data_IF_817172329085
#
_entry.id   IF_817172329085
#
_cell.length_a   1.000
_cell.length_b   1.000
_cell.length_c   1.000
_cell.angle_alpha   90.00
_cell.angle_beta   90.00
_cell.angle_gamma   90.00
#
_symmetry.space_group_name_H-M   'P 1'
#
loop_
_entity.id
_entity.type
_entity.pdbx_description
1 polymer ?
#
# COMPACT_ATOMS: atom_id res chain seq x y z
N UNK A 1 -1.68 -11.32 10.10
CA UNK A 1 0.05 -10.73 9.82
C UNK A 1 1.03 -12.08 9.53
N UNK A 2 1.25 -12.73 10.81
CA UNK A 2 2.10 -14.53 10.85
C UNK A 2 2.15 -14.73 9.44
N UNK A 3 0.35 -15.06 8.98
CA UNK A 3 0.68 -16.39 7.61
C UNK A 3 1.14 -15.49 6.45
N UNK A 4 0.78 -14.21 6.27
CA UNK A 4 1.51 -13.57 5.20
C UNK A 4 2.70 -13.08 4.92
N UNK A 5 3.63 -12.97 6.28
CA UNK A 5 4.60 -13.02 6.73
C UNK A 5 5.52 -14.73 6.55
N UNK A 6 4.67 -15.57 6.45
CA UNK A 6 5.29 -16.68 6.25
C UNK A 6 5.62 -17.06 5.05
N UNK A 7 4.21 -16.98 4.69
CA UNK A 7 4.06 -16.99 2.93
C UNK A 7 5.14 -16.62 2.30
N UNK A 8 5.84 -15.33 2.31
CA UNK A 8 7.06 -14.45 1.63
C UNK A 8 8.62 -15.43 2.02
N UNK A 9 8.29 -15.50 3.45
CA UNK A 9 10.04 -16.34 3.85
C UNK A 9 9.92 -17.84 2.67
N UNK A 10 8.59 -18.14 2.71
CA UNK A 10 8.79 -19.65 2.38
C UNK A 10 8.77 -19.60 0.24
N UNK A 11 8.27 -18.30 0.04
CA UNK A 11 8.54 -17.92 -1.56
C UNK A 11 9.76 -17.40 -2.12
N UNK A 12 10.61 -17.10 -1.25
CA UNK A 12 11.49 -16.64 -0.69
C UNK A 12 12.94 -17.16 -0.32
N UNK A 13 12.51 -18.15 0.10
CA UNK A 13 13.57 -18.96 0.66
C UNK A 13 14.35 -19.01 1.69
N UNK A 14 13.79 -17.87 2.21
CA UNK A 14 14.25 -17.08 3.84
C UNK A 14 14.05 -18.04 5.06
N UNK A 15 14.49 -17.55 6.26
CA UNK A 15 14.26 -18.07 7.66
C UNK A 15 13.89 -16.88 8.61
N UNK A 16 13.03 -17.25 9.59
CA UNK A 16 13.34 -16.05 10.76
C UNK A 16 14.68 -15.64 11.49
N UNK A 17 16.07 -16.62 11.11
CA UNK A 17 16.98 -16.09 11.36
C UNK A 17 17.80 -14.98 10.09
N UNK A 18 17.65 -15.12 8.99
CA UNK A 18 17.68 -13.94 8.24
C UNK A 18 17.05 -12.74 8.44
N UNK A 19 15.48 -12.44 8.88
CA UNK A 19 15.14 -11.40 9.34
C UNK A 19 15.47 -10.89 10.43
N UNK A 20 15.55 -12.00 11.46
CA UNK A 20 16.27 -11.15 12.55
C UNK A 20 17.55 -10.68 12.27
N UNK A 21 18.69 -11.13 11.45
CA UNK A 21 19.66 -10.29 11.50
C UNK A 21 19.05 -9.26 10.70
N UNK A 22 18.75 -8.78 9.86
CA UNK A 22 18.52 -7.92 8.63
C UNK A 22 17.60 -6.95 9.74
N UNK A 23 16.32 -6.77 10.40
CA UNK A 23 15.77 -6.47 10.94
C UNK A 23 15.87 -5.77 12.72
N UNK A 24 16.82 -6.65 13.23
CA UNK A 24 16.97 -6.62 14.66
C UNK A 24 15.66 -6.80 15.45
N UNK A 25 15.12 -7.14 14.97
CA UNK A 25 13.94 -8.04 15.60
C UNK A 25 14.39 -9.60 16.20
N UNK A 26 14.53 -9.61 17.41
CA UNK A 26 14.77 -11.38 18.12
C UNK A 26 14.00 -12.48 17.18
N UNK A 27 14.37 -13.81 17.01
CA UNK A 27 13.94 -14.90 16.46
C UNK A 27 13.04 -15.30 17.72
N UNK A 28 13.30 -14.91 18.91
CA UNK A 28 12.04 -15.49 20.16
C UNK A 28 11.04 -14.63 19.84
N UNK A 29 10.94 -12.68 19.85
CA UNK A 29 9.92 -12.14 19.30
C UNK A 29 8.98 -12.41 17.98
N UNK A 30 9.63 -13.04 16.58
CA UNK A 30 9.47 -13.34 15.62
C UNK A 30 8.45 -15.00 16.00
N UNK A 31 8.78 -15.66 16.98
CA UNK A 31 8.21 -16.79 17.70
C UNK A 31 6.98 -16.68 18.11
N UNK A 32 7.08 -15.76 18.69
CA UNK A 32 6.19 -15.09 19.24
C UNK A 32 4.67 -15.04 19.15
N UNK A 33 5.16 -14.40 17.59
CA UNK A 33 3.98 -13.56 17.36
C UNK A 33 3.18 -15.10 16.36
N UNK A 34 3.89 -16.13 15.80
CA UNK A 34 3.67 -16.90 15.57
C UNK A 34 2.62 -18.14 16.26
N UNK A 35 3.08 -17.91 17.70
CA UNK A 35 1.75 -18.71 18.84
C UNK A 35 1.36 -17.87 19.57
N UNK A 36 1.29 -16.19 18.92
CA UNK A 36 -0.05 -15.29 19.13
C UNK A 36 0.21 -15.08 20.84
N UNK A 37 1.34 -14.68 21.35
CA UNK A 37 1.97 -14.03 22.71
C UNK A 37 1.93 -13.05 22.88
N UNK A 38 2.36 -12.23 21.74
CA UNK A 38 2.56 -10.83 21.27
C UNK A 38 1.94 -10.47 19.97
N UNK A 39 1.39 -9.46 19.80
CA UNK A 39 1.27 -8.59 18.32
C UNK A 39 2.52 -7.50 18.03
N UNK A 40 3.05 -7.74 16.85
CA UNK A 40 3.80 -7.01 16.30
C UNK A 40 3.45 -5.36 16.37
N UNK A 41 4.22 -4.77 16.85
CA UNK A 41 4.40 -2.96 16.73
C UNK A 41 4.48 -2.24 15.24
N UNK A 42 3.95 -1.74 14.80
CA UNK A 42 3.80 -1.07 13.58
C UNK A 42 5.18 -1.00 12.74
N UNK A 43 6.25 -0.16 13.97
CA UNK A 43 7.33 -0.32 13.53
C UNK A 43 8.30 -1.02 13.22
N UNK A 44 8.07 -2.56 14.27
CA UNK A 44 8.48 -3.49 13.67
C UNK A 44 7.96 -4.28 12.31
N UNK A 45 6.66 -4.03 11.92
CA UNK A 45 6.48 -4.40 10.71
C UNK A 45 6.53 -3.67 9.83
N UNK A 46 7.04 -2.41 9.66
CA UNK A 46 7.80 -1.94 8.39
C UNK A 46 8.82 -2.16 8.39
N UNK A 47 9.88 -2.22 9.38
CA UNK A 47 11.31 -2.93 9.13
C UNK A 47 11.17 -4.73 8.11
N UNK A 48 10.07 -5.43 8.79
CA UNK A 48 9.68 -6.35 7.86
C UNK A 48 9.25 -6.46 6.58
N UNK A 49 8.09 -5.26 6.30
CA UNK A 49 7.89 -4.99 4.85
C UNK A 49 8.95 -4.49 4.26
N UNK A 50 10.27 -3.34 4.31
CA UNK A 50 10.85 -2.98 4.63
C UNK A 50 12.18 -3.97 3.63
N UNK A 51 12.56 -5.04 4.67
CA UNK A 51 13.33 -5.89 4.30
C UNK A 51 13.01 -7.09 3.29
N UNK A 52 11.39 -7.58 3.33
CA UNK A 52 10.99 -8.40 2.53
C UNK A 52 10.43 -7.52 1.31
N UNK A 53 11.10 -6.65 0.83
CA UNK A 53 10.13 -5.54 -0.43
C UNK A 53 8.71 -5.76 -0.61
N UNK A 54 7.91 -5.65 0.44
CA UNK A 54 6.78 -5.77 0.81
C UNK A 54 5.85 -4.65 0.87
N UNK A 55 4.17 -4.52 0.67
CA UNK A 55 4.13 -3.07 2.10
C UNK A 55 3.72 -3.79 3.19
N UNK A 56 3.46 -2.85 4.28
CA UNK A 56 2.46 -2.62 5.79
C UNK A 56 1.98 -3.50 5.48
N UNK A 57 0.75 -2.66 3.98
CA UNK A 57 -1.06 -3.26 3.93
C UNK A 57 -0.81 -5.10 3.93
N UNK A 58 0.01 -5.62 2.86
CA UNK A 58 -0.03 -6.73 2.64
C UNK A 58 0.47 -7.36 3.75
N UNK A 59 1.50 -7.28 4.51
CA UNK A 59 1.31 -8.11 5.67
C UNK A 59 0.17 -8.12 6.34
N UNK A 60 -0.67 -7.17 6.51
CA UNK A 60 -2.11 -6.76 7.72
C UNK A 60 -3.15 -7.76 6.93
N UNK A 61 -3.29 -7.53 5.98
CA UNK A 61 -4.92 -7.76 5.27
C UNK A 61 -4.31 -9.04 4.11
N UNK A 62 -3.36 -8.99 3.56
CA UNK A 62 -3.26 -9.72 2.23
C UNK A 62 -2.92 -9.19 1.31
N UNK A 63 -3.17 -8.23 0.56
CA UNK A 63 -3.93 -7.19 -0.99
C UNK A 63 -2.38 -6.91 -1.14
N UNK A 64 -2.09 -7.57 -2.23
CA UNK A 64 -1.26 -7.18 -3.32
C UNK A 64 -1.35 -5.79 -3.94
N UNK A 65 -1.26 -5.13 -3.36
CA UNK A 65 -0.87 -3.64 -3.39
C UNK A 65 0.62 -3.37 -3.70
N UNK A 66 1.31 -3.52 -4.79
CA UNK A 66 2.18 -3.11 -5.31
C UNK A 66 2.13 -1.76 -5.62
N UNK A 67 3.38 -0.69 -4.93
CA UNK A 67 3.44 0.72 -4.70
C UNK A 67 3.99 0.69 -5.99
N UNK A 68 4.99 -0.19 -6.54
CA UNK A 68 5.79 0.29 -7.87
C UNK A 68 4.56 0.01 -8.82
N UNK A 69 4.01 -0.68 -9.56
CA UNK A 69 2.62 -1.27 -10.41
C UNK A 69 2.14 -0.13 -10.30
N UNK A 70 1.57 -0.07 -9.29
CA UNK A 70 0.18 0.97 -8.91
C UNK A 70 0.56 2.56 -9.06
N UNK A 71 1.63 3.09 -8.71
CA UNK A 71 2.66 4.22 -9.22
C UNK A 71 2.55 4.25 -10.77
N UNK A 72 2.89 3.34 -11.61
CA UNK A 72 3.55 3.19 -12.71
C UNK A 72 2.26 2.76 -13.86
N UNK A 73 0.85 2.33 -13.20
CA UNK A 73 -0.24 2.55 -13.63
C UNK A 73 -0.74 3.98 -13.59
N UNK A 74 -0.40 4.49 -12.71
CA UNK A 74 -1.28 5.98 -12.50
C UNK A 74 -0.19 6.98 -13.37
N UNK A 75 0.91 6.71 -13.63
CA UNK A 75 1.74 7.44 -14.47
C UNK A 75 1.51 7.23 -15.78
N UNK A 76 1.53 5.87 -16.11
CA UNK A 76 0.83 5.17 -17.57
C UNK A 76 -0.89 5.69 -18.20
N UNK A 77 -1.87 5.92 -17.20
CA UNK A 77 -2.94 6.34 -17.07
C UNK A 77 -3.07 8.04 -17.61
N UNK A 78 -1.99 8.48 -16.68
CA UNK A 78 -2.26 10.06 -16.67
C UNK A 78 -1.43 10.87 -18.47
N UNK A 79 -0.29 9.70 -18.32
CA UNK A 79 0.52 10.20 -19.64
C UNK A 79 -0.28 9.70 -21.07
N UNK A 80 -1.93 8.72 -21.16
CA UNK A 80 -2.98 8.57 -22.12
C UNK A 80 -3.79 9.52 -21.76
N UNK A 81 -3.72 10.19 -21.07
CA UNK A 81 -4.88 10.92 -20.64
C UNK A 81 -4.96 12.15 -22.20
N UNK A 82 -6.51 12.71 -22.50
CA UNK A 82 -6.73 13.39 -23.33
C UNK A 82 -5.81 15.35 -22.97
N UNK A 83 -5.10 16.25 -23.88
CA UNK A 83 -4.54 17.38 -23.33
C UNK A 83 -5.42 18.46 -22.52
N UNK A 84 -6.74 18.31 -22.79
CA UNK A 84 -7.44 19.17 -22.27
C UNK A 84 -8.14 18.80 -20.91
N UNK A 85 -8.34 17.23 -20.49
CA UNK A 85 -8.39 16.60 -19.32
C UNK A 85 -7.22 16.92 -18.33
N UNK A 86 -5.81 17.17 -18.74
CA UNK A 86 -4.29 17.53 -18.24
C UNK A 86 -4.53 18.88 -17.77
N UNK A 87 -5.33 19.64 -18.22
CA UNK A 87 -5.71 21.12 -18.28
C UNK A 87 -6.35 21.35 -16.82
N UNK A 88 -7.56 20.60 -17.30
CA UNK A 88 -8.46 20.64 -15.80
C UNK A 88 -7.72 20.26 -14.77
N UNK A 89 -7.31 19.16 -14.77
CA UNK A 89 -6.35 18.29 -13.31
C UNK A 89 -5.46 19.26 -13.23
N UNK A 90 -4.74 20.20 -14.10
CA UNK A 90 -4.08 21.30 -13.48
C UNK A 90 -4.32 22.71 -12.70
N UNK A 91 -6.00 22.62 -13.84
CA UNK A 91 -6.22 23.84 -12.97
C UNK A 91 -7.11 23.38 -11.45
N UNK A 92 -7.46 22.16 -11.16
CA UNK A 92 -8.09 21.72 -9.94
C UNK A 92 -6.99 21.77 -8.81
N UNK A 93 -5.91 21.44 -8.98
CA UNK A 93 -4.57 21.84 -8.32
C UNK A 93 -4.10 22.89 -7.80
N UNK A 94 -4.46 23.78 -8.78
CA UNK A 94 -4.51 25.37 -7.96
C UNK A 94 -5.81 25.98 -7.51
N UNK A 95 -6.78 25.25 -7.13
CA UNK A 95 -8.08 25.61 -6.04
C UNK A 95 -7.57 24.94 -4.68
N UNK A 96 -8.47 26.12 -3.91
CA UNK A 96 -8.45 25.82 -2.29
C UNK A 96 -9.09 24.12 -2.02
N UNK A 97 -9.07 22.95 -1.47
CA UNK A 97 -9.18 22.54 -0.99
C UNK A 97 -11.00 21.89 -0.74
N UNK A 98 -11.51 23.05 -0.48
CA UNK A 98 -13.10 22.67 -0.27
C UNK A 98 -13.41 23.46 -1.45
N UNK A 99 -13.22 24.01 -2.43
CA UNK A 99 -13.62 24.20 -4.14
C UNK A 99 -12.59 22.27 -4.79
N UNK A 100 -12.23 21.79 -4.77
CA UNK A 100 -11.48 20.95 -4.85
C UNK A 100 -12.74 19.53 -4.55
N UNK A 101 -13.21 19.57 -3.35
CA UNK A 101 -14.57 18.93 -2.95
C UNK A 101 -15.24 18.94 -3.13
N UNK A 102 -15.79 20.56 -4.02
CA UNK A 102 -16.98 21.06 -4.25
C UNK A 102 -16.84 19.89 -5.47
N UNK A 103 -15.93 20.00 -6.36
CA UNK A 103 -16.04 20.07 -8.16
C UNK A 103 -16.04 17.76 -7.79
N UNK A 104 -14.92 17.56 -6.98
CA UNK A 104 -16.03 16.37 -6.90
C UNK A 104 -16.79 15.67 -6.57
N UNK A 105 -17.47 16.24 -5.66
CA UNK A 105 -19.03 15.92 -5.20
C UNK A 105 -19.56 15.76 -6.44
N UNK A 106 -19.70 16.95 -7.67
CA UNK A 106 -20.53 17.51 -8.44
C UNK A 106 -19.89 16.30 -9.54
N UNK A 107 -18.99 15.66 -9.58
CA UNK A 107 -18.52 14.60 -10.54
C UNK A 107 -18.88 13.42 -10.33
N UNK A 108 -19.22 12.76 -8.59
CA UNK A 108 -19.68 12.12 -8.29
C UNK A 108 -21.51 12.20 -8.55
N UNK A 109 -21.46 12.95 -8.47
CA UNK A 109 -23.27 13.34 -8.66
C UNK A 109 -23.83 12.77 -9.75
N UNK A 110 -22.94 13.27 -10.76
CA UNK A 110 -23.00 13.31 -12.38
C UNK A 110 -23.32 11.50 -12.46
N UNK A 111 -21.76 10.94 -12.05
CA UNK A 111 -21.66 9.40 -12.38
C UNK A 111 -23.18 8.72 -12.27
N UNK A 112 -23.42 8.89 -10.91
CA UNK A 112 -24.34 8.68 -10.21
C UNK A 112 -26.03 8.51 -10.93
N UNK A 113 -26.14 9.82 -11.42
CA UNK A 113 -27.27 9.61 -12.59
C UNK A 113 -26.88 9.32 -13.66
N UNK A 114 -25.85 8.83 -13.95
CA UNK A 114 -25.83 8.33 -15.47
C UNK A 114 -25.70 6.44 -15.15
N UNK A 115 -25.67 5.95 -13.90
CA UNK A 115 -25.88 4.82 -13.27
C UNK A 115 -26.79 4.17 -13.32
N UNK A 116 -27.78 5.21 -13.83
CA UNK A 116 -29.52 4.31 -13.55
C UNK A 116 -29.95 4.33 -15.05
#
# INVERSE_FOLDING_TARGET
MYEYYQKLLDEKGLKNADVSRATGISNMTLSDWKRGKSEPKTKNMQKIADFLGTTLSYLVTGEESNPIFEQANIDYELSNIDSKLKDYVFKLSKLSDKEQENIMNLIDMMYEKYSK
#
